data_IF_208390329934
#
_entry.id   IF_208390329934
#
_cell.length_a   1.000
_cell.length_b   1.000
_cell.length_c   1.000
_cell.angle_alpha   90.00
_cell.angle_beta   90.00
_cell.angle_gamma   90.00
#
_symmetry.space_group_name_H-M   'P 1'
#
loop_
_entity.id
_entity.type
_entity.pdbx_description
1 polymer ?
#
# COMPACT_ATOMS: atom_id res chain seq x y z
N UNK A 1 -16.74 42.57 -3.00
CA UNK A 1 -18.26 42.09 -2.08
C UNK A 1 -17.88 40.54 -1.91
N UNK A 2 -17.18 39.77 -0.63
CA UNK A 2 -17.31 38.45 -0.21
C UNK A 2 -18.60 37.92 -0.62
N UNK A 3 -18.60 37.02 -1.43
CA UNK A 3 -19.88 35.82 -1.52
C UNK A 3 -19.14 34.51 -0.49
N UNK A 4 -20.19 34.08 0.49
CA UNK A 4 -19.58 33.05 1.09
C UNK A 4 -19.97 31.72 0.01
N UNK A 5 -18.95 30.71 0.18
CA UNK A 5 -19.04 29.44 -0.32
C UNK A 5 -20.32 28.76 0.55
N UNK A 6 -21.57 28.49 -0.58
CA UNK A 6 -22.44 27.46 0.22
C UNK A 6 -21.73 26.12 0.05
N UNK A 7 -21.77 25.48 1.05
CA UNK A 7 -21.35 23.84 1.29
C UNK A 7 -23.05 23.39 0.51
N UNK A 8 -22.85 22.40 -0.57
CA UNK A 8 -24.05 21.53 -0.96
C UNK A 8 -23.86 20.51 -0.02
N UNK A 9 -24.89 20.21 1.10
CA UNK A 9 -25.39 19.14 1.81
C UNK A 9 -26.30 18.49 1.43
N UNK A 10 -25.87 17.46 0.30
CA UNK A 10 -26.70 16.24 0.17
C UNK A 10 -27.50 15.22 1.02
N UNK A 11 -29.13 15.61 1.11
CA UNK A 11 -29.90 14.69 1.86
C UNK A 11 -29.21 13.32 1.84
N UNK A 12 -29.25 13.21 2.92
CA UNK A 12 -29.16 11.69 3.96
C UNK A 12 -29.88 10.71 3.15
N UNK A 13 -29.85 9.46 2.90
CA UNK A 13 -31.06 8.18 2.27
C UNK A 13 -31.48 8.33 3.71
N UNK A 14 -32.93 7.88 3.59
CA UNK A 14 -33.75 7.79 5.10
C UNK A 14 -33.24 6.45 5.55
N UNK A 15 -32.80 5.81 6.91
CA UNK A 15 -32.31 4.87 7.40
C UNK A 15 -33.24 3.46 7.10
N UNK A 16 -34.49 3.61 6.54
CA UNK A 16 -35.24 2.47 6.86
C UNK A 16 -35.23 1.27 5.90
N UNK A 17 -34.06 1.23 4.77
CA UNK A 17 -33.85 0.54 3.48
C UNK A 17 -32.87 -0.41 4.24
N UNK A 18 -32.35 -0.24 5.63
CA UNK A 18 -30.69 -1.39 5.20
C UNK A 18 -31.25 -2.62 6.26
N UNK A 19 -31.17 -3.86 5.76
CA UNK A 19 -31.97 -4.88 6.63
C UNK A 19 -31.03 -5.11 8.12
N UNK A 20 -31.56 -5.05 9.11
CA UNK A 20 -30.79 -5.57 10.63
C UNK A 20 -30.78 -6.55 10.26
N UNK A 21 -28.96 -6.59 10.32
CA UNK A 21 -28.38 -7.81 10.46
C UNK A 21 -28.19 -8.31 12.14
N UNK A 22 -28.58 -8.98 12.61
CA UNK A 22 -28.56 -9.21 14.19
C UNK A 22 -27.12 -9.53 14.50
N UNK A 23 -26.37 -8.74 14.93
CA UNK A 23 -24.79 -9.02 15.81
C UNK A 23 -24.99 -10.49 16.56
N UNK A 24 -23.84 -11.30 15.52
CA UNK A 24 -23.38 -12.56 16.43
C UNK A 24 -22.51 -12.83 17.76
N UNK A 25 -22.91 -12.95 18.52
CA UNK A 25 -22.64 -13.08 20.05
C UNK A 25 -21.34 -13.43 20.15
N UNK A 26 -20.75 -12.93 21.02
CA UNK A 26 -18.94 -12.69 20.96
C UNK A 26 -18.85 -14.17 20.97
N UNK A 27 -18.02 -15.08 20.00
CA UNK A 27 -17.25 -16.05 20.15
C UNK A 27 -16.10 -16.03 21.42
N UNK A 28 -16.88 -17.04 22.35
CA UNK A 28 -15.91 -17.39 23.40
C UNK A 28 -14.74 -18.14 22.91
N UNK A 29 -13.72 -17.17 23.72
CA UNK A 29 -12.35 -17.61 23.61
C UNK A 29 -12.04 -19.13 23.61
N UNK A 30 -11.23 -19.41 22.11
CA UNK A 30 -11.11 -21.24 21.90
C UNK A 30 -9.72 -21.10 22.58
N UNK A 31 -9.42 -21.76 23.43
CA UNK A 31 -8.11 -21.88 24.22
C UNK A 31 -7.55 -23.01 23.50
N UNK A 32 -6.48 -22.63 22.46
CA UNK A 32 -5.43 -23.58 21.77
C UNK A 32 -4.62 -24.67 22.74
N UNK A 33 -4.55 -25.78 22.04
CA UNK A 33 -3.33 -26.18 23.07
C UNK A 33 -2.11 -25.98 22.47
N UNK A 34 -1.46 -25.48 23.99
CA UNK A 34 0.23 -25.11 23.55
C UNK A 34 0.68 -26.38 22.66
N UNK A 35 1.16 -26.49 21.48
CA UNK A 35 2.32 -27.41 21.37
C UNK A 35 3.39 -27.17 21.61
N UNK A 36 4.21 -27.96 21.60
CA UNK A 36 6.00 -27.48 21.68
C UNK A 36 6.58 -27.59 20.77
N UNK A 37 6.23 -27.00 19.11
CA UNK A 37 7.40 -27.23 18.66
C UNK A 37 8.24 -25.79 18.77
N UNK A 38 9.63 -26.59 18.42
CA UNK A 38 10.74 -26.36 18.72
C UNK A 38 10.87 -24.63 18.71
N UNK A 39 11.01 -23.77 19.48
CA UNK A 39 10.74 -22.67 19.61
C UNK A 39 12.01 -21.61 18.85
N UNK A 40 11.52 -21.68 18.09
CA UNK A 40 12.18 -20.67 16.85
C UNK A 40 12.44 -18.95 17.58
N UNK A 41 13.26 -18.52 17.48
CA UNK A 41 13.32 -17.27 18.33
C UNK A 41 12.09 -16.61 17.70
N UNK A 42 11.24 -15.86 18.76
CA UNK A 42 9.94 -15.12 17.95
C UNK A 42 10.62 -13.53 17.25
N UNK A 43 11.97 -13.04 17.12
CA UNK A 43 12.80 -12.74 16.52
C UNK A 43 14.35 -12.75 15.64
N UNK A 44 14.03 -12.70 14.23
CA UNK A 44 15.09 -13.10 13.72
C UNK A 44 16.22 -11.75 13.58
N UNK A 45 17.56 -11.91 13.82
CA UNK A 45 18.73 -10.78 13.59
C UNK A 45 19.31 -10.69 12.28
N UNK A 46 19.09 -9.55 11.53
CA UNK A 46 19.84 -9.54 10.19
C UNK A 46 21.34 -8.69 10.36
N UNK A 47 22.23 -9.65 9.84
CA UNK A 47 23.38 -9.69 10.17
C UNK A 47 23.79 -8.51 8.88
N UNK A 48 23.37 -8.55 7.63
CA UNK A 48 23.28 -8.30 6.36
C UNK A 48 21.97 -7.40 5.84
N UNK A 49 22.12 -6.48 5.11
CA UNK A 49 21.30 -5.30 4.54
C UNK A 49 20.41 -6.33 3.14
N UNK A 50 19.24 -6.41 3.51
CA UNK A 50 17.95 -6.78 2.65
C UNK A 50 18.09 -6.67 1.34
N UNK A 51 18.39 -5.47 1.35
CA UNK A 51 18.48 -5.05 -0.18
C UNK A 51 19.33 -5.42 -1.07
N UNK A 52 20.80 -5.00 -0.92
CA UNK A 52 22.56 -5.22 -1.07
C UNK A 52 23.18 -6.70 -0.87
N UNK A 53 22.85 -7.00 0.48
CA UNK A 53 23.77 -8.22 1.15
C UNK A 53 24.89 -7.61 1.74
N UNK A 54 24.95 -6.08 1.69
CA UNK A 54 26.32 -5.27 2.31
C UNK A 54 26.17 -6.05 4.07
N UNK A 55 27.58 -6.02 4.19
CA UNK A 55 27.60 -6.43 5.34
C UNK A 55 28.13 -5.10 6.28
N UNK A 56 28.51 -3.65 5.53
CA UNK A 56 28.82 -2.75 6.03
C UNK A 56 27.74 -1.99 6.88
N UNK A 57 26.92 -2.29 7.95
CA UNK A 57 26.18 -1.15 8.63
C UNK A 57 26.59 -0.22 9.92
N UNK A 58 25.99 0.52 10.09
CA UNK A 58 26.01 1.58 11.21
C UNK A 58 24.58 1.94 12.01
N UNK A 59 24.50 1.68 13.19
CA UNK A 59 23.70 2.16 13.82
C UNK A 59 22.86 3.16 13.72
N UNK A 60 21.98 3.66 13.37
CA UNK A 60 21.27 5.06 13.33
C UNK A 60 20.33 5.39 14.62
N UNK A 61 19.58 4.20 15.01
CA UNK A 61 18.74 4.51 16.33
C UNK A 61 18.54 3.09 16.98
N UNK A 62 19.08 3.12 18.09
CA UNK A 62 18.46 2.10 19.14
C UNK A 62 17.58 2.40 20.78
N UNK A 63 16.76 1.58 20.55
CA UNK A 63 15.86 1.69 22.00
C UNK A 63 15.39 0.08 21.86
N UNK A 64 15.53 -0.38 23.45
CA UNK A 64 14.91 -1.37 23.86
C UNK A 64 12.83 -1.06 24.08
N UNK A 65 12.94 -2.58 23.36
CA UNK A 65 10.91 -2.22 23.40
C UNK A 65 10.69 -1.79 24.40
N UNK A 66 11.29 -2.05 25.73
CA UNK A 66 10.59 -1.51 26.91
C UNK A 66 10.92 -0.16 27.04
N UNK A 67 11.75 0.06 26.28
CA UNK A 67 11.25 2.14 26.37
C UNK A 67 9.88 2.71 26.63
N UNK A 68 10.54 3.43 27.09
CA UNK A 68 8.83 4.42 27.60
C UNK A 68 8.23 4.51 26.33
N UNK A 69 9.20 5.20 25.36
CA UNK A 69 8.12 5.70 23.78
C UNK A 69 7.92 4.80 22.81
N UNK A 70 8.51 3.69 23.17
CA UNK A 70 8.11 2.60 22.20
C UNK A 70 7.18 1.45 22.98
N UNK A 71 6.79 1.41 24.63
CA UNK A 71 5.91 1.08 25.06
C UNK A 71 4.60 1.42 24.64
N UNK A 72 4.77 3.10 24.52
CA UNK A 72 3.44 3.80 24.80
C UNK A 72 2.71 3.53 23.00
N UNK A 73 3.90 3.24 22.47
CA UNK A 73 3.26 3.10 20.56
C UNK A 73 2.89 1.38 20.69
N UNK A 74 3.65 0.35 20.82
CA UNK A 74 3.11 -0.72 20.88
C UNK A 74 1.79 -0.72 21.56
N UNK A 75 1.49 -0.32 23.00
CA UNK A 75 0.42 -0.22 23.39
C UNK A 75 -1.03 0.06 22.93
N UNK A 76 -0.43 1.79 22.23
CA UNK A 76 -1.65 2.14 21.34
C UNK A 76 -1.97 1.05 20.17
N UNK A 77 -0.86 1.28 19.59
CA UNK A 77 -0.80 0.51 18.24
C UNK A 77 -1.17 -1.10 17.77
N UNK A 78 -1.07 -1.83 18.80
CA UNK A 78 -1.24 -3.54 18.93
C UNK A 78 -2.02 -3.72 20.18
N UNK A 79 -2.63 -2.84 21.06
CA UNK A 79 -3.68 -2.79 21.59
C UNK A 79 -3.47 -3.67 22.59
N UNK A 80 -2.11 -3.95 23.22
CA UNK A 80 -1.79 -4.55 23.89
C UNK A 80 -0.62 -5.68 23.60
N UNK A 81 -1.03 -6.75 21.87
CA UNK A 81 -0.44 -7.36 21.75
C UNK A 81 0.49 -7.72 21.58
N UNK A 82 1.34 -6.60 21.51
CA UNK A 82 2.94 -6.63 21.39
C UNK A 82 3.62 -6.93 22.78
N UNK A 83 2.87 -6.74 23.68
CA UNK A 83 4.05 -6.47 25.17
C UNK A 83 4.75 -7.66 25.30
N UNK A 84 4.48 -9.07 25.39
CA UNK A 84 5.32 -10.19 25.10
C UNK A 84 6.17 -10.93 24.33
N UNK A 85 5.81 -10.69 23.23
CA UNK A 85 6.53 -10.94 21.97
C UNK A 85 8.03 -9.98 21.77
N UNK A 86 7.94 -8.76 21.91
CA UNK A 86 8.73 -7.99 22.05
C UNK A 86 9.70 -7.58 23.09
N UNK A 87 9.24 -8.36 24.48
CA UNK A 87 9.55 -7.95 25.59
C UNK A 87 11.10 -7.94 26.00
N UNK A 88 11.75 -8.99 24.86
CA UNK A 88 13.30 -9.59 25.58
C UNK A 88 13.74 -8.87 24.00
N UNK A 89 13.55 -7.73 23.14
CA UNK A 89 14.34 -7.24 21.80
C UNK A 89 14.72 -5.84 21.91
N UNK A 90 15.00 -5.46 21.20
CA UNK A 90 15.44 -3.87 20.83
C UNK A 90 15.22 -3.41 19.33
N UNK A 91 14.51 -2.51 19.30
CA UNK A 91 14.30 -1.62 18.62
C UNK A 91 15.48 -1.37 17.83
N UNK A 92 16.00 -1.56 16.46
CA UNK A 92 17.18 -0.93 16.52
C UNK A 92 16.96 -0.93 14.45
N UNK A 93 17.31 0.57 14.30
CA UNK A 93 17.48 0.80 12.96
C UNK A 93 18.87 0.94 12.52
N UNK A 94 19.42 0.02 11.80
CA UNK A 94 20.72 0.11 10.89
C UNK A 94 20.31 0.35 9.55
N UNK A 95 21.74 0.98 9.52
CA UNK A 95 21.64 1.83 8.11
C UNK A 95 22.93 0.99 7.45
N UNK A 96 22.45 0.37 6.06
CA UNK A 96 23.69 0.05 5.19
C UNK A 96 24.32 1.33 4.44
N UNK A 97 25.97 1.01 4.53
CA UNK A 97 26.77 2.03 4.30
C UNK A 97 26.85 1.45 2.47
N UNK A 98 26.20 0.83 1.89
CA UNK A 98 26.16 0.67 0.68
C UNK A 98 25.17 1.25 -0.12
N UNK A 99 24.17 1.07 -0.33
CA UNK A 99 22.83 1.28 -0.99
C UNK A 99 22.20 2.59 0.13
N UNK A 100 22.41 2.54 1.37
CA UNK A 100 21.85 3.84 1.84
C UNK A 100 20.34 3.00 3.08
N UNK A 101 20.25 1.91 2.44
CA UNK A 101 18.70 1.50 3.06
C UNK A 101 18.88 1.54 4.57
N UNK A 102 17.71 1.98 5.29
CA UNK A 102 17.64 1.89 6.51
C UNK A 102 16.41 0.52 6.74
N UNK A 103 17.10 -0.03 7.88
CA UNK A 103 15.70 -1.48 8.15
C UNK A 103 16.41 -1.70 9.77
N UNK A 104 15.11 -2.53 10.38
CA UNK A 104 15.16 -3.00 11.48
C UNK A 104 16.07 -3.96 11.35
N UNK A 105 16.73 -3.79 12.60
CA UNK A 105 17.94 -4.88 12.89
C UNK A 105 17.50 -6.53 13.31
N UNK A 106 16.22 -6.41 13.95
CA UNK A 106 16.30 -7.35 14.71
C UNK A 106 14.31 -7.70 13.95
N UNK A 107 14.00 -8.52 13.48
CA UNK A 107 12.28 -8.44 12.41
C UNK A 107 11.74 -9.66 13.58
N UNK A 108 10.28 -9.55 13.18
CA UNK A 108 9.61 -10.72 13.69
C UNK A 108 10.15 -11.71 13.06
N UNK A 109 9.94 -13.18 13.42
CA UNK A 109 9.77 -14.39 12.69
C UNK A 109 8.73 -14.45 11.68
N UNK A 110 8.64 -15.51 10.91
CA UNK A 110 6.83 -15.87 10.14
C UNK A 110 5.81 -16.23 11.24
N UNK A 111 6.28 -16.89 11.98
CA UNK A 111 5.02 -17.37 13.30
C UNK A 111 4.79 -15.89 13.67
N UNK A 112 5.47 -15.16 14.39
CA UNK A 112 5.07 -13.76 14.91
C UNK A 112 4.54 -13.00 13.77
N UNK A 113 5.12 -12.77 12.56
CA UNK A 113 4.62 -12.18 11.44
C UNK A 113 2.75 -12.01 10.99
N UNK A 114 2.61 -13.72 11.07
CA UNK A 114 1.47 -14.00 10.85
C UNK A 114 0.47 -13.69 12.08
N UNK A 115 1.46 -13.67 13.05
CA UNK A 115 0.23 -13.21 14.40
C UNK A 115 -0.27 -11.57 14.00
N UNK A 116 0.92 -10.61 13.95
CA UNK A 116 0.43 -9.42 13.46
C UNK A 116 -0.37 -9.22 12.57
N UNK A 117 -0.30 -9.88 11.27
CA UNK A 117 -1.20 -9.42 10.14
C UNK A 117 -2.53 -10.13 10.82
N UNK A 118 -2.75 -10.99 10.91
CA UNK A 118 -4.04 -11.83 11.28
C UNK A 118 -4.81 -11.70 12.27
N UNK A 119 -4.24 -10.93 13.59
CA UNK A 119 -4.72 -10.42 15.02
C UNK A 119 -4.37 -9.40 15.98
N UNK A 120 -3.57 -8.38 15.42
CA UNK A 120 -2.84 -7.47 16.28
C UNK A 120 -3.28 -5.78 15.62
N UNK A 121 -3.43 -6.11 14.26
CA UNK A 121 -3.79 -5.19 13.53
C UNK A 121 -5.27 -4.79 14.55
N UNK A 122 -5.83 -3.64 14.85
CA UNK A 122 -7.01 -3.19 15.44
C UNK A 122 -8.17 -3.44 14.33
N UNK A 123 -9.14 -3.67 15.04
CA UNK A 123 -10.25 -4.12 13.75
C UNK A 123 -11.07 -2.97 13.41
N UNK A 124 -10.55 -1.73 14.07
CA UNK A 124 -11.24 -0.47 13.46
C UNK A 124 -10.42 -0.35 12.52
N UNK A 125 -9.37 -0.67 12.08
CA UNK A 125 -8.11 -0.29 10.98
C UNK A 125 -9.02 -0.88 9.70
N UNK A 126 -9.35 -2.34 10.43
CA UNK A 126 -9.69 -3.10 9.09
C UNK A 126 -10.92 -2.58 8.49
N UNK A 127 -11.97 -2.43 9.44
CA UNK A 127 -13.29 -1.64 8.64
C UNK A 127 -12.26 -0.53 7.88
N UNK A 128 -11.53 0.41 8.79
CA UNK A 128 -11.57 1.82 7.91
C UNK A 128 -10.54 1.09 6.40
N UNK A 129 -9.39 0.30 6.22
CA UNK A 129 -8.95 -0.42 5.32
C UNK A 129 -10.71 -0.64 4.02
N UNK A 130 -11.19 -1.23 4.38
CA UNK A 130 -12.43 -1.59 3.74
C UNK A 130 -13.35 -0.86 3.52
N UNK A 131 -13.58 0.43 4.26
CA UNK A 131 -14.71 1.41 3.58
C UNK A 131 -14.11 1.77 2.12
N UNK A 132 -15.21 1.88 1.17
CA UNK A 132 -15.10 2.51 -0.20
C UNK A 132 -14.62 3.96 0.54
N UNK A 133 -13.49 4.33 -0.69
CA UNK A 133 -12.71 5.36 -0.68
C UNK A 133 -13.14 6.76 -0.98
N UNK A 134 -12.77 7.89 -0.50
CA UNK A 134 -13.42 9.04 -0.85
C UNK A 134 -13.23 9.19 -2.30
N UNK A 135 -13.93 10.30 -2.99
CA UNK A 135 -13.75 10.93 -4.30
C UNK A 135 -12.13 11.11 -4.82
N UNK A 136 -11.61 11.05 -3.65
CA UNK A 136 -10.49 11.89 -4.03
C UNK A 136 -9.24 10.87 -4.07
N UNK A 137 -8.99 9.77 -3.19
CA UNK A 137 -8.73 8.60 -3.15
C UNK A 137 -9.25 7.58 -5.21
N UNK A 138 -10.37 8.17 -5.09
CA UNK A 138 -10.67 7.32 -6.79
C UNK A 138 -10.12 7.70 -7.58
N UNK A 139 -10.16 8.98 -7.83
CA UNK A 139 -8.89 10.07 -8.73
C UNK A 139 -7.30 9.69 -8.69
N UNK A 140 -7.16 9.46 -7.43
CA UNK A 140 -5.69 8.95 -7.72
C UNK A 140 -5.40 7.56 -8.20
N UNK A 141 -6.45 6.72 -7.78
CA UNK A 141 -6.18 5.33 -8.38
C UNK A 141 -6.86 5.48 -10.10
N UNK A 142 -7.59 6.40 -10.36
CA UNK A 142 -8.33 6.29 -11.48
C UNK A 142 -7.16 7.20 -12.78
N UNK A 143 -6.24 8.07 -12.33
CA UNK A 143 -5.28 8.61 -12.74
C UNK A 143 -3.92 7.72 -12.69
N UNK A 144 -3.87 6.71 -12.11
CA UNK A 144 -2.59 6.06 -12.17
C UNK A 144 -2.64 5.04 -13.46
N UNK A 145 -4.18 4.47 -13.01
CA UNK A 145 -4.66 3.43 -14.24
C UNK A 145 -4.80 4.26 -15.43
N UNK A 146 -5.31 5.15 -15.56
CA UNK A 146 -5.04 6.40 -17.15
C UNK A 146 -3.85 5.79 -17.49
N UNK A 147 -3.26 6.65 -16.50
CA UNK A 147 -1.60 6.37 -16.95
C UNK A 147 -0.90 5.73 -17.60
N UNK A 148 -0.95 4.29 -16.91
CA UNK A 148 -0.78 2.96 -17.46
C UNK A 148 -1.22 2.79 -18.84
N UNK A 149 -2.51 2.88 -18.96
CA UNK A 149 -3.02 2.81 -20.43
C UNK A 149 -2.73 3.67 -21.79
N UNK A 150 -2.27 4.95 -21.10
CA UNK A 150 -1.52 6.19 -22.09
C UNK A 150 -0.55 5.12 -22.53
N UNK A 151 0.47 4.94 -21.24
CA UNK A 151 1.80 4.51 -21.15
C UNK A 151 2.21 3.77 -22.52
N UNK A 152 1.34 2.24 -22.31
CA UNK A 152 1.72 1.54 -23.11
C UNK A 152 1.10 1.56 -24.49
N UNK A 153 0.11 2.58 -24.65
CA UNK A 153 -0.63 2.97 -25.83
C UNK A 153 -1.70 1.54 -26.47
N UNK A 154 -1.83 0.46 -25.48
CA UNK A 154 -3.05 -0.62 -25.88
C UNK A 154 -3.64 -0.42 -25.14
N UNK A 155 -4.92 -1.14 -26.09
CA UNK A 155 -6.32 -1.54 -25.70
C UNK A 155 -6.35 -2.07 -24.40
N UNK A 156 -7.12 -1.31 -23.14
CA UNK A 156 -7.05 -2.51 -21.84
C UNK A 156 -7.08 -3.67 -21.90
N UNK A 157 -8.08 -4.32 -22.76
CA UNK A 157 -8.16 -5.54 -22.40
C UNK A 157 -6.58 -6.49 -22.82
N UNK A 158 -5.88 -5.73 -23.46
CA UNK A 158 -4.54 -6.47 -23.43
C UNK A 158 -3.49 -6.15 -22.96
N UNK A 159 -3.54 -5.20 -21.83
CA UNK A 159 -2.82 -5.46 -20.57
C UNK A 159 -3.30 -6.24 -19.32
N UNK A 160 -1.92 -7.57 -19.78
CA UNK A 160 -1.79 -7.97 -17.92
C UNK A 160 -1.11 -7.34 -17.22
N UNK A 161 -1.96 -7.30 -16.00
CA UNK A 161 -1.43 -6.44 -14.55
C UNK A 161 -1.44 -7.45 -13.61
N UNK A 162 -0.49 -7.25 -12.83
CA UNK A 162 -0.46 -7.89 -11.27
C UNK A 162 -0.17 -7.07 -10.57
N UNK A 163 -1.39 -7.08 -9.45
CA UNK A 163 -1.47 -6.19 -8.29
C UNK A 163 -0.94 -6.99 -7.23
N UNK A 164 0.35 -6.70 -6.93
CA UNK A 164 0.96 -7.48 -5.70
C UNK A 164 0.95 -6.88 -4.29
N UNK A 165 0.36 -7.94 -3.56
CA UNK A 165 -0.22 -6.87 -2.27
C UNK A 165 -1.51 -6.19 -2.23
N UNK A 166 -2.67 -6.64 -3.00
CA UNK A 166 -3.51 -5.70 -3.33
C UNK A 166 -4.41 -5.66 -2.16
N UNK A 167 -4.54 -6.51 -0.93
CA UNK A 167 -5.10 -5.64 0.43
C UNK A 167 -6.79 -5.94 -0.08
N UNK A 168 -7.47 -5.13 -0.35
CA UNK A 168 -8.89 -4.48 -0.21
C UNK A 168 -9.29 -4.89 -1.95
N UNK A 169 -8.33 -5.21 -2.81
CA UNK A 169 -8.41 -4.69 -4.13
C UNK A 169 -9.19 -3.68 -4.78
N UNK A 170 -8.93 -2.63 -4.02
CA UNK A 170 -9.63 -1.08 -3.89
C UNK A 170 -8.61 -0.60 -5.74
N UNK A 171 -7.76 -0.76 -5.95
CA UNK A 171 -6.22 -0.68 -6.85
C UNK A 171 -6.71 -1.48 -8.42
N UNK A 172 -7.21 -2.98 -7.66
CA UNK A 172 -7.22 -3.70 -8.76
C UNK A 172 -8.86 -3.76 -9.33
N UNK A 173 -9.74 -3.33 -8.68
CA UNK A 173 -11.06 -3.09 -8.62
C UNK A 173 -11.24 -1.73 -9.82
N UNK A 174 -10.43 -0.75 -9.35
CA UNK A 174 -10.15 0.50 -10.39
C UNK A 174 -9.79 -0.09 -11.97
N UNK A 175 -8.62 -1.02 -11.91
CA UNK A 175 -8.07 -1.08 -13.38
C UNK A 175 -8.72 -2.44 -13.71
N UNK A 176 -9.33 -3.08 -13.16
CA UNK A 176 -10.84 -4.23 -13.82
C UNK A 176 -11.94 -2.99 -14.86
N UNK A 177 -12.22 -2.26 -14.18
CA UNK A 177 -13.84 -0.93 -14.70
C UNK A 177 -12.41 -0.26 -15.62
N UNK A 178 -11.33 -0.12 -16.14
CA UNK A 178 -10.85 -0.26 -17.54
C UNK A 178 -11.28 -0.77 -18.35
N UNK A 179 -11.38 -1.73 -17.72
CA UNK A 179 -11.04 -3.23 -18.68
C UNK A 179 -9.88 -4.26 -19.16
N UNK A 180 -8.71 -3.50 -17.67
CA UNK A 180 -7.82 -4.32 -17.92
C UNK A 180 -7.57 -5.76 -17.44
N UNK A 181 -6.69 -6.91 -17.98
CA UNK A 181 -6.62 -7.92 -17.73
C UNK A 181 -5.82 -7.54 -16.33
N UNK A 182 -6.59 -8.03 -14.88
CA UNK A 182 -6.03 -7.99 -13.30
C UNK A 182 -5.40 -9.47 -12.78
N UNK A 183 -4.52 -9.45 -12.60
CA UNK A 183 -4.17 -10.55 -11.53
C UNK A 183 -3.88 -10.02 -9.97
N UNK A 184 -4.24 -10.91 -8.78
CA UNK A 184 -4.04 -10.28 -7.54
C UNK A 184 -2.71 -11.53 -7.10
N UNK A 185 -1.99 -11.15 -6.05
CA UNK A 185 -1.21 -11.92 -4.93
C UNK A 185 -1.42 -11.00 -3.90
N UNK A 186 -2.05 -11.63 -2.86
CA UNK A 186 -2.26 -11.91 -1.41
C UNK A 186 -1.81 -12.76 -0.26
N UNK A 187 -1.40 -12.34 0.65
CA UNK A 187 -1.22 -13.15 1.84
C UNK A 187 -2.14 -13.49 2.54
N UNK A 188 -3.05 -12.44 2.60
CA UNK A 188 -4.13 -12.65 3.77
C UNK A 188 -5.48 -13.39 3.20
N UNK A 189 -5.65 -14.83 3.68
CA UNK A 189 -6.91 -15.31 3.01
C UNK A 189 -7.89 -14.61 3.27
N UNK A 190 -8.60 -13.80 4.68
CA UNK A 190 -9.22 -12.94 4.50
C UNK A 190 -9.40 -11.96 2.97
N UNK A 191 -8.46 -11.24 2.69
CA UNK A 191 -8.31 -10.12 1.72
C UNK A 191 -8.29 -10.91 0.29
N UNK A 192 -7.92 -12.08 0.23
CA UNK A 192 -7.73 -13.12 -0.65
C UNK A 192 -8.78 -13.56 -1.22
N UNK A 193 -9.76 -14.15 -0.11
CA UNK A 193 -11.50 -14.36 -0.69
C UNK A 193 -11.90 -12.75 -1.20
N UNK A 194 -11.79 -11.70 -0.46
CA UNK A 194 -12.81 -10.91 -1.01
C UNK A 194 -11.97 -10.47 -2.13
N UNK A 195 -10.85 -10.63 -3.07
CA UNK A 195 -10.34 -10.29 -4.52
C UNK A 195 -11.03 -11.52 -5.14
N UNK A 196 -11.13 -12.42 -4.75
CA UNK A 196 -11.68 -13.69 -6.02
C UNK A 196 -13.62 -12.96 -5.97
N UNK A 197 -14.24 -13.06 -5.01
CA UNK A 197 -15.88 -12.41 -4.76
C UNK A 197 -15.66 -11.11 -5.67
N UNK A 198 -14.62 -9.85 -5.76
CA UNK A 198 -15.05 -9.14 -6.80
C UNK A 198 -14.16 -9.38 -8.28
N UNK A 199 -14.08 -10.57 -8.16
CA UNK A 199 -13.46 -11.37 -9.42
C UNK A 199 -12.59 -11.02 -10.23
N UNK A 200 -11.38 -10.64 -9.51
CA UNK A 200 -9.78 -10.79 -9.39
C UNK A 200 -9.63 -11.85 -9.42
N UNK A 201 -8.64 -12.23 -10.72
CA UNK A 201 -7.98 -13.47 -10.57
C UNK A 201 -6.82 -13.92 -9.29
N UNK A 202 -7.01 -14.00 -8.57
CA UNK A 202 -6.36 -14.30 -7.37
C UNK A 202 -5.20 -15.67 -7.70
N UNK A 203 -4.22 -15.57 -7.54
CA UNK A 203 -2.66 -16.45 -7.65
C UNK A 203 -1.64 -16.40 -6.79
N UNK A 204 -1.19 -17.56 -6.77
CA UNK A 204 0.16 -17.39 -5.57
C UNK A 204 1.38 -17.17 -6.26
N UNK A 205 2.12 -16.36 -4.92
CA UNK A 205 3.44 -16.19 -5.86
C UNK A 205 4.30 -17.04 -6.29
N UNK A 206 4.65 -18.27 -6.33
CA UNK A 206 5.03 -19.23 -7.04
C UNK A 206 4.45 -19.56 -7.95
N UNK A 207 3.30 -19.37 -8.51
CA UNK A 207 2.44 -19.89 -9.35
C UNK A 207 2.57 -18.71 -10.59
N UNK A 208 3.49 -17.28 -10.60
CA UNK A 208 3.28 -16.81 -11.38
C UNK A 208 3.72 -16.97 -12.76
N UNK A 209 3.35 -16.64 -13.96
CA UNK A 209 3.76 -16.89 -15.23
C UNK A 209 5.18 -15.96 -15.25
N UNK A 210 6.16 -16.38 -16.31
CA UNK A 210 7.30 -16.03 -16.38
C UNK A 210 7.21 -15.08 -17.36
N UNK A 211 7.78 -13.26 -17.58
CA UNK A 211 7.74 -12.55 -18.88
C UNK A 211 6.17 -12.33 -18.80
N UNK A 212 4.64 -12.53 -18.72
CA UNK A 212 3.88 -12.09 -18.73
C UNK A 212 3.13 -10.79 -18.35
N UNK A 213 3.55 -9.73 -17.00
CA UNK A 213 3.00 -8.83 -17.13
C UNK A 213 3.61 -7.76 -17.72
N UNK A 214 2.40 -6.71 -17.92
CA UNK A 214 3.23 -5.48 -18.41
C UNK A 214 2.89 -4.53 -17.38
N UNK A 215 2.42 -4.13 -16.79
CA UNK A 215 2.58 -3.34 -15.30
C UNK A 215 2.29 -4.71 -13.98
N UNK A 216 2.85 -4.13 -13.28
CA UNK A 216 3.31 -4.75 -12.14
C UNK A 216 3.16 -3.46 -10.99
N UNK A 217 2.08 -3.42 -10.08
CA UNK A 217 1.60 -2.82 -8.91
C UNK A 217 2.09 -3.27 -8.09
N UNK A 218 2.69 -2.54 -7.13
CA UNK A 218 2.64 -3.04 -5.38
C UNK A 218 2.40 -1.78 -4.86
N UNK A 219 2.44 -1.51 -4.17
CA UNK A 219 1.81 -0.55 -2.81
C UNK A 219 1.69 -0.49 -1.59
N UNK A 220 2.80 -0.47 -0.85
CA UNK A 220 2.59 -0.28 0.92
C UNK A 220 3.16 -1.75 1.08
N UNK A 221 3.78 -2.82 0.57
CA UNK A 221 4.26 -3.91 0.65
C UNK A 221 5.87 -4.06 1.16
N UNK A 222 6.80 -3.46 0.10
CA UNK A 222 8.36 -3.66 0.49
C UNK A 222 8.58 -3.34 1.24
N UNK A 223 8.01 -2.48 2.55
CA UNK A 223 8.21 -2.22 3.82
C UNK A 223 8.37 -2.71 5.04
N UNK A 224 7.28 -4.15 4.70
CA UNK A 224 6.43 -5.62 5.17
C UNK A 224 7.68 -6.63 5.13
N UNK A 225 8.12 -6.85 3.90
CA UNK A 225 8.88 -8.03 3.71
C UNK A 225 10.29 -7.97 4.22
N UNK A 226 10.45 -9.65 4.48
CA UNK A 226 11.25 -9.89 5.25
C UNK A 226 12.62 -10.58 4.39
N UNK A 227 12.22 -10.65 3.49
CA UNK A 227 12.91 -11.07 2.13
C UNK A 227 12.60 -10.14 0.82
N UNK A 228 13.18 -9.28 0.56
CA UNK A 228 12.69 -8.40 -0.15
C UNK A 228 13.00 -8.47 -1.59
N UNK A 229 14.83 -9.04 -1.59
CA UNK A 229 15.24 -9.82 -2.88
C UNK A 229 14.58 -10.69 -3.66
N UNK A 230 14.35 -11.67 -2.54
CA UNK A 230 13.48 -12.77 -3.15
C UNK A 230 12.33 -12.48 -4.14
N UNK A 231 11.32 -11.47 -3.37
CA UNK A 231 10.26 -11.26 -3.74
C UNK A 231 10.43 -10.67 -5.36
N UNK A 232 11.35 -9.63 -5.25
CA UNK A 232 11.48 -8.46 -6.61
C UNK A 232 11.94 -9.52 -7.55
N UNK A 233 13.01 -10.44 -7.51
CA UNK A 233 13.57 -11.42 -8.48
C UNK A 233 12.42 -12.28 -9.28
N UNK A 234 11.44 -12.38 -8.24
CA UNK A 234 10.28 -13.39 -8.52
C UNK A 234 9.26 -12.53 -9.51
N UNK A 235 8.76 -10.75 -9.37
CA UNK A 235 8.29 -9.92 -9.70
C UNK A 235 9.14 -9.67 -11.16
N UNK A 236 10.54 -9.44 -11.10
CA UNK A 236 11.32 -9.11 -12.33
C UNK A 236 10.95 -10.16 -13.45
N UNK A 237 10.80 -11.22 -12.66
CA UNK A 237 10.68 -12.66 -14.06
C UNK A 237 9.37 -12.72 -14.28
N UNK A 238 8.02 -12.46 -13.64
CA UNK A 238 7.32 -12.12 -14.06
C UNK A 238 6.76 -11.14 -15.24
N UNK A 239 7.69 -9.86 -14.65
CA UNK A 239 8.04 -8.86 -15.57
C UNK A 239 7.92 -9.06 -17.46
N UNK A 240 6.93 -8.61 -18.35
CA UNK A 240 7.64 -8.89 -19.83
C UNK A 240 8.54 -7.81 -19.77
N UNK A 241 9.43 -7.90 -21.29
CA UNK A 241 10.51 -7.12 -21.59
C UNK A 241 10.30 -5.69 -21.51
N UNK A 242 9.37 -5.34 -22.15
CA UNK A 242 8.72 -3.44 -22.03
C UNK A 242 7.81 -3.62 -21.04
N UNK A 243 7.36 -4.12 -19.78
CA UNK A 243 7.17 -3.93 -19.10
C UNK A 243 7.46 -3.21 -17.80
N UNK A 244 6.79 -2.03 -17.30
CA UNK A 244 6.83 -1.58 -15.87
C UNK A 244 6.45 -2.38 -14.44
N UNK A 245 7.26 -1.88 -13.72
CA UNK A 245 6.96 -2.07 -11.98
C UNK A 245 7.00 -0.84 -11.02
N UNK A 246 5.63 -0.51 -10.49
CA UNK A 246 6.16 0.47 -9.67
C UNK A 246 5.97 -0.30 -8.41
N UNK A 247 6.68 0.09 -7.51
CA UNK A 247 7.27 -0.14 -5.86
C UNK A 247 7.01 1.21 -5.09
N UNK A 248 5.98 1.59 -4.65
CA UNK A 248 5.19 2.68 -3.49
C UNK A 248 5.75 2.20 -2.15
N UNK A 249 6.51 2.93 -1.06
CA UNK A 249 6.80 2.70 -0.16
C UNK A 249 6.43 3.86 0.59
N UNK A 250 5.81 3.91 2.06
CA UNK A 250 6.10 4.90 2.77
C UNK A 250 7.89 5.98 2.66
N UNK A 251 7.99 7.31 2.61
CA UNK A 251 9.42 8.23 2.81
C UNK A 251 9.59 8.05 3.76
N UNK A 252 10.43 7.39 4.37
CA UNK A 252 11.27 7.56 5.79
C UNK A 252 11.74 8.32 5.93
N UNK A 253 12.38 9.36 4.81
CA UNK A 253 13.52 10.84 5.35
C UNK A 253 13.54 11.11 5.96
N UNK A 254 12.28 11.93 6.58
CA UNK A 254 12.12 12.98 7.29
C UNK A 254 11.94 11.82 8.76
N UNK A 255 11.32 11.26 8.72
CA UNK A 255 11.46 10.24 10.06
C UNK A 255 12.97 9.70 10.56
N UNK A 256 13.31 9.24 10.05
CA UNK A 256 14.84 8.79 10.05
C UNK A 256 15.37 10.13 10.13
N UNK A 257 15.38 11.36 9.70
CA UNK A 257 16.16 12.39 10.17
C UNK A 257 16.05 12.54 11.83
N UNK A 258 14.44 12.94 11.97
CA UNK A 258 14.17 13.11 12.93
C UNK A 258 14.09 12.32 14.07
N UNK A 259 14.04 11.11 14.40
CA UNK A 259 14.66 9.98 15.01
C UNK A 259 16.35 10.02 15.07
N UNK A 260 16.68 10.17 14.44
CA UNK A 260 18.55 10.54 14.88
C UNK A 260 18.92 11.97 15.58
N UNK A 261 17.66 12.72 15.83
CA UNK A 261 18.16 14.26 16.47
C UNK A 261 17.36 13.91 17.60
N UNK A 262 16.33 13.39 17.67
CA UNK A 262 15.51 13.17 18.96
C UNK A 262 16.40 12.40 19.96
N UNK A 263 16.64 10.77 19.65
CA UNK A 263 17.08 9.71 20.07
C UNK A 263 15.95 9.28 21.02
N UNK A 264 14.90 9.60 20.81
CA UNK A 264 13.50 9.05 21.34
C UNK A 264 12.10 9.04 20.47
N UNK A 265 11.92 7.79 20.03
CA UNK A 265 10.92 7.78 19.31
C UNK A 265 9.60 8.45 19.87
N UNK A 266 8.93 8.21 21.19
CA UNK A 266 8.17 8.85 21.75
C UNK A 266 7.79 10.43 21.25
N UNK A 267 8.76 10.94 21.23
CA UNK A 267 8.76 12.43 20.89
C UNK A 267 8.84 12.51 19.27
N UNK A 268 8.50 11.17 18.42
CA UNK A 268 8.03 11.58 17.15
C UNK A 268 6.26 11.76 17.07
N UNK A 269 6.03 12.54 16.03
CA UNK A 269 3.97 12.54 16.00
C UNK A 269 3.99 11.32 14.84
N UNK A 270 2.63 10.72 14.95
CA UNK A 270 1.82 9.56 14.42
C UNK A 270 2.30 9.53 13.20
N UNK A 271 2.45 10.52 12.14
CA UNK A 271 2.96 10.81 10.99
C UNK A 271 4.50 10.33 10.60
N UNK A 272 4.81 11.14 11.76
CA UNK A 272 6.78 10.77 11.72
C UNK A 272 7.35 8.82 12.06
N UNK A 273 6.40 8.48 13.46
CA UNK A 273 6.22 7.24 13.05
C UNK A 273 5.76 6.03 12.59
N UNK A 274 4.85 6.28 11.70
CA UNK A 274 4.23 5.16 10.62
C UNK A 274 5.64 4.81 9.65
N UNK A 275 6.27 5.83 9.32
CA UNK A 275 7.49 5.21 7.82
C UNK A 275 8.51 4.55 8.67
N UNK A 276 8.64 3.88 10.05
CA UNK A 276 8.93 3.64 10.50
C UNK A 276 8.90 2.48 11.75
N UNK A 277 7.45 2.42 11.48
CA UNK A 277 6.57 1.50 12.66
C UNK A 277 7.35 0.16 13.00
N UNK A 278 7.68 0.03 14.36
CA UNK A 278 8.32 -1.07 14.92
C UNK A 278 7.52 -2.58 14.47
N UNK A 279 8.20 -3.41 13.93
CA UNK A 279 7.40 -4.95 13.65
C UNK A 279 7.30 -4.86 12.59
N UNK A 280 6.01 -3.84 11.94
CA UNK A 280 5.60 -3.81 10.26
C UNK A 280 6.65 -2.98 9.40
N UNK A 281 6.71 -1.45 9.56
CA UNK A 281 7.85 -1.38 8.19
C UNK A 281 9.25 -1.29 8.77
N UNK A 282 9.44 -2.70 8.70
CA UNK A 282 10.74 -3.31 8.79
C UNK A 282 12.11 -3.01 7.99
N UNK A 283 11.47 -2.48 6.97
CA UNK A 283 12.51 -1.92 5.73
C UNK A 283 12.17 -0.39 5.35
N UNK A 284 12.89 0.75 5.65
CA UNK A 284 12.44 2.12 5.53
C UNK A 284 13.27 2.55 4.65
N UNK A 285 12.62 2.20 3.22
CA UNK A 285 13.17 2.94 1.95
C UNK A 285 13.41 4.42 1.91
N UNK A 286 14.23 4.89 1.47
CA UNK A 286 14.31 6.51 1.06
C UNK A 286 14.21 6.25 -0.71
N UNK A 287 13.95 7.04 -1.29
CA UNK A 287 13.90 7.12 -2.82
C UNK A 287 15.19 6.75 -3.28
N UNK A 288 16.25 7.39 -2.93
CA UNK A 288 17.72 6.69 -3.41
C UNK A 288 17.68 5.16 -2.95
N UNK A 289 17.46 4.76 -1.79
CA UNK A 289 17.82 3.06 -1.95
C UNK A 289 16.67 2.43 -2.30
N UNK A 290 15.59 2.71 -2.87
CA UNK A 290 15.15 1.89 -3.33
C UNK A 290 15.13 1.98 -5.36
N UNK A 291 15.84 3.55 -5.49
CA UNK A 291 16.45 3.01 -6.92
C UNK A 291 17.70 1.88 -6.84
N UNK A 292 18.27 2.16 -5.96
CA UNK A 292 19.85 1.44 -5.25
C UNK A 292 19.34 -0.07 -5.91
N UNK A 293 18.32 -0.10 -4.72
CA UNK A 293 17.65 -1.84 -4.59
C UNK A 293 17.29 -2.59 -6.46
N UNK A 294 16.33 -1.48 -6.72
CA UNK A 294 16.09 -1.75 -8.52
C UNK A 294 17.19 -2.00 -9.07
N UNK A 295 18.28 -1.06 -9.35
CA UNK A 295 19.55 -1.38 -10.11
C UNK A 295 20.52 -2.95 -9.88
N UNK A 296 20.17 -3.62 -8.53
CA UNK A 296 20.19 -4.65 -7.97
C UNK A 296 20.02 -5.63 -8.89
N UNK A 297 18.76 -5.22 -9.22
CA UNK A 297 17.73 -6.44 -10.36
C UNK A 297 17.79 -6.06 -12.05
N UNK A 298 19.03 -5.35 -12.65
CA UNK A 298 18.71 -4.59 -13.62
C UNK A 298 17.94 -3.72 -14.30
N UNK A 299 17.03 -2.98 -12.74
CA UNK A 299 15.97 -2.39 -13.57
C UNK A 299 16.69 -0.87 -13.19
N UNK A 300 16.02 0.04 -14.12
CA UNK A 300 16.13 1.56 -14.26
C UNK A 300 14.86 2.00 -13.70
N UNK A 301 14.79 3.29 -13.34
CA UNK A 301 13.60 4.42 -12.88
C UNK A 301 13.31 5.02 -14.34
N UNK A 302 12.20 4.79 -14.72
CA UNK A 302 11.39 5.39 -15.70
C UNK A 302 10.35 6.72 -15.28
N UNK A 303 11.22 7.65 -15.93
CA UNK A 303 11.02 9.32 -15.84
C UNK A 303 10.04 9.32 -16.76
N UNK A 304 8.31 9.18 -16.40
CA UNK A 304 7.59 9.86 -17.65
C UNK A 304 8.05 11.09 -18.02
N UNK A 305 7.02 11.87 -19.53
CA UNK A 305 7.03 12.66 -19.35
C UNK A 305 6.11 13.57 -19.16
N UNK A 306 6.13 15.11 -18.99
CA UNK A 306 5.18 15.80 -18.14
C UNK A 306 4.14 15.43 -18.61
N UNK A 307 3.97 15.77 -20.11
CA UNK A 307 2.38 15.26 -20.81
C UNK A 307 2.07 14.05 -20.45
N UNK A 308 2.60 12.69 -20.23
CA UNK A 308 2.05 11.81 -20.52
C UNK A 308 1.68 11.96 -18.97
N UNK A 309 2.02 12.12 -17.98
CA UNK A 309 2.02 12.43 -16.62
C UNK A 309 0.66 13.20 -16.27
N UNK A 310 0.61 14.02 -16.86
CA UNK A 310 -0.60 15.11 -16.42
C UNK A 310 -1.58 15.73 -17.42
N UNK A 311 -1.56 14.77 -18.82
CA UNK A 311 -2.25 14.62 -19.54
C UNK A 311 -3.56 13.17 -19.71
N UNK A 312 -2.53 12.74 -18.94
CA UNK A 312 -3.82 10.98 -18.74
C UNK A 312 -4.87 10.68 -18.68
N UNK A 313 -4.98 11.79 -17.15
CA UNK A 313 -6.57 11.34 -16.96
C UNK A 313 -7.83 12.88 -17.51
N UNK A 314 -6.84 13.78 -18.03
CA UNK A 314 -7.93 15.10 -18.54
C UNK A 314 -7.91 15.35 -19.60
N UNK A 315 -6.90 14.75 -20.62
CA UNK A 315 -6.97 15.13 -21.69
C UNK A 315 -6.34 16.63 -22.32
N UNK A 316 -6.62 17.01 -21.00
CA UNK A 316 -6.92 18.83 -21.00
C UNK A 316 -5.41 19.67 -22.13
N UNK A 317 -4.53 18.93 -22.24
CA UNK A 317 -3.34 19.37 -22.68
C UNK A 317 -3.74 19.48 -24.53
N UNK A 318 -4.41 19.00 -24.87
CA UNK A 318 -4.97 18.55 -25.67
C UNK A 318 -5.83 19.95 -26.82
N UNK A 319 -5.33 20.87 -27.52
CA UNK A 319 -6.23 21.83 -27.77
C UNK A 319 -7.71 22.04 -28.48
N UNK A 320 -7.97 20.86 -28.69
CA UNK A 320 -9.20 20.37 -29.47
C UNK A 320 -10.28 19.75 -27.93
N UNK A 321 -9.64 19.02 -26.87
CA UNK A 321 -9.96 18.85 -25.42
C UNK A 321 -10.05 20.02 -24.74
N UNK A 322 -9.39 20.97 -24.87
CA UNK A 322 -9.48 22.24 -23.86
C UNK A 322 -10.32 22.87 -24.40
N UNK A 323 -10.57 23.13 -25.89
CA UNK A 323 -11.68 23.55 -26.39
C UNK A 323 -12.81 23.31 -26.20
N UNK A 324 -13.14 22.04 -26.36
CA UNK A 324 -14.03 21.15 -25.56
C UNK A 324 -14.58 21.36 -24.05
N UNK A 325 -13.81 21.11 -23.60
CA UNK A 325 -14.08 21.66 -21.91
C UNK A 325 -14.68 23.27 -21.76
N UNK A 326 -13.87 24.08 -22.28
CA UNK A 326 -14.85 25.18 -21.84
C UNK A 326 -16.34 25.44 -23.35
N UNK A 327 -16.14 25.03 -23.97
CA UNK A 327 -17.75 25.41 -24.83
C UNK A 327 -18.62 24.11 -24.21
N UNK A 328 -18.27 22.96 -23.29
CA UNK A 328 -19.20 22.36 -23.17
C UNK A 328 -20.10 22.94 -21.97
N UNK A 329 -20.09 23.79 -21.36
CA UNK A 329 -20.88 24.83 -20.31
C UNK A 329 -21.62 25.32 -21.07
N UNK A 330 -21.11 25.97 -22.18
CA UNK A 330 -22.09 26.99 -22.72
C UNK A 330 -22.85 25.83 -23.68
N UNK A 331 -22.50 25.22 -24.14
CA UNK A 331 -23.47 24.29 -25.03
C UNK A 331 -24.33 23.30 -24.11
N UNK A 332 -24.06 22.77 -22.55
CA UNK A 332 -25.21 22.26 -21.90
C UNK A 332 -25.95 22.96 -21.55
N UNK A 333 -25.63 24.29 -20.99
CA UNK A 333 -26.34 24.79 -20.25
C UNK A 333 -27.57 26.48 -21.60
N UNK A 334 -26.59 26.53 -21.97
CA UNK A 334 -27.38 27.14 -23.62
C UNK A 334 -28.08 26.78 -24.52
N UNK A 335 -27.61 25.66 -24.90
CA UNK A 335 -28.07 24.92 -26.48
C UNK A 335 -28.26 23.43 -25.90
N UNK A 336 -29.18 23.07 -24.78
CA UNK A 336 -29.80 21.56 -24.58
C UNK A 336 -29.91 20.93 -25.46
N UNK A 337 -28.89 19.96 -26.54
CA UNK A 337 -29.03 18.77 -27.26
C UNK A 337 -28.84 17.76 -26.86
N UNK A 338 -29.12 17.55 -25.34
CA UNK A 338 -28.92 16.58 -25.14
C UNK A 338 -29.81 15.67 -24.86
N UNK A 339 -29.92 13.85 -25.35
CA UNK A 339 -31.42 13.57 -25.26
C UNK A 339 -31.43 12.83 -23.74
N UNK A 340 -30.60 13.44 -22.83
CA UNK A 340 -30.68 12.33 -21.40
C UNK A 340 -31.64 13.59 -20.49
N UNK A 341 -31.72 13.70 -19.63
CA UNK A 341 -32.26 14.27 -18.45
C UNK A 341 -32.22 13.22 -16.92
N UNK A 342 -32.05 14.35 -15.88
CA UNK A 342 -31.66 13.88 -14.52
C UNK A 342 -32.73 13.62 -13.85
N UNK A 343 -33.77 13.73 -13.40
CA UNK A 343 -34.67 13.86 -12.78
C UNK A 343 -34.55 13.07 -10.91
N UNK A 344 -35.22 14.05 -10.03
CA UNK A 344 -35.51 13.82 -9.02
C UNK A 344 -36.64 13.91 -8.84
N UNK A 345 -37.08 13.45 -7.33
CA UNK A 345 -38.80 13.26 -7.09
C UNK A 345 -38.93 14.88 -6.48
N UNK A 346 -40.27 15.08 -6.57
CA UNK A 346 -41.10 16.10 -7.09
C UNK A 346 -41.49 16.11 -5.73
#
# INVERSE_FOLDING_TARGET
MNMPARSFEFPRLPEALVPSAKKPAPARPVQRPHSPLAQESAMKVRTQCPACLGASLSVLYEEPYRGAGLQAYLTRHYEGHATDAADAGTYALARCEGCGLVFQQQVPGDALLGEIYNGWVPGTDLEREHRDYSLDEYRYLAEQVQFIIQHFGLPPGELDILDFGFGWAHWSRMAMAYGCNVWGVELSEERAQHGKSVGLRVVGLADLPARRFRFINTEQVFEHLTEPRAVLAQLRDALSCDGVIKISVPDAAASLKKIGQAGDFGALSAQQQMPIAPLEHINSFSHDSLIAFGKEFGLKPLHPSFYRLYNSASGLLQLKNLARALARPVYRHIFPRSTFVYFVRA
#
